data_IF_923269654591
#
_entry.id   IF_923269654591
#
_cell.length_a   1.000
_cell.length_b   1.000
_cell.length_c   1.000
_cell.angle_alpha   90.00
_cell.angle_beta   90.00
_cell.angle_gamma   90.00
#
_symmetry.space_group_name_H-M   'P 1'
#
loop_
_entity.id
_entity.type
_entity.pdbx_description
1 polymer ?
#
# COMPACT_ATOMS: atom_id res chain seq x y z
N UNK A 1 21.92 10.21 13.37
CA UNK A 1 20.88 9.76 13.30
C UNK A 1 19.77 9.07 14.80
N UNK A 2 19.19 9.57 15.36
CA UNK A 2 18.55 9.06 16.81
C UNK A 2 18.26 7.52 16.66
N UNK A 3 17.93 6.38 17.33
CA UNK A 3 17.79 4.81 17.09
C UNK A 3 16.45 4.89 16.71
N UNK A 4 15.38 5.98 17.44
CA UNK A 4 14.22 6.08 16.71
C UNK A 4 13.95 5.79 15.10
N UNK A 5 14.99 7.05 14.37
CA UNK A 5 14.74 7.43 13.18
C UNK A 5 14.91 6.20 12.57
N UNK A 6 15.85 5.24 12.77
CA UNK A 6 16.66 3.77 12.46
C UNK A 6 14.86 2.70 11.75
N UNK A 7 14.72 2.68 13.29
CA UNK A 7 13.15 1.99 13.58
C UNK A 7 12.50 2.40 12.30
N UNK A 8 12.15 3.90 12.47
CA UNK A 8 10.91 4.23 11.83
C UNK A 8 10.77 4.20 10.21
N UNK A 9 12.26 4.31 9.19
CA UNK A 9 12.89 4.40 8.41
C UNK A 9 12.72 2.47 7.81
N UNK A 10 12.81 1.65 9.02
CA UNK A 10 12.89 -0.15 8.63
C UNK A 10 11.66 -0.04 8.27
N UNK A 11 10.42 0.05 9.38
CA UNK A 11 9.25 0.24 8.93
C UNK A 11 8.75 1.04 7.97
N UNK A 12 9.32 2.03 7.49
CA UNK A 12 8.55 2.85 5.96
C UNK A 12 9.51 1.75 4.95
N UNK A 13 10.35 1.38 4.88
CA UNK A 13 10.57 0.26 3.76
C UNK A 13 9.80 -0.87 3.70
N UNK A 14 8.92 -1.64 4.89
CA UNK A 14 8.40 -2.65 4.76
C UNK A 14 7.35 -2.26 4.53
N UNK A 15 6.57 -1.26 4.62
CA UNK A 15 5.15 -0.27 4.01
C UNK A 15 5.52 -0.21 2.95
N UNK A 16 6.51 0.28 1.68
CA UNK A 16 6.94 0.73 0.74
C UNK A 16 7.05 -0.67 -0.16
N UNK A 17 7.89 -1.52 0.79
CA UNK A 17 7.48 -3.01 -0.16
C UNK A 17 5.47 -3.91 -0.33
N UNK A 18 5.32 -3.32 0.78
CA UNK A 18 3.69 -3.61 0.78
C UNK A 18 2.84 -2.75 -0.04
N UNK A 19 3.05 -1.99 -0.07
CA UNK A 19 2.16 -1.07 -0.90
C UNK A 19 2.56 -1.36 -2.74
N UNK A 20 4.05 -1.58 -3.02
CA UNK A 20 4.14 -2.40 -4.27
C UNK A 20 3.78 -3.65 -4.58
N UNK A 21 3.40 -4.46 -3.49
CA UNK A 21 3.03 -5.59 -4.08
C UNK A 21 1.39 -5.98 -3.97
N UNK A 22 0.73 -4.77 -3.32
CA UNK A 22 -0.77 -4.31 -2.99
C UNK A 22 -1.07 -3.50 -4.56
N UNK A 23 0.12 -2.51 -5.12
CA UNK A 23 -0.40 -2.21 -6.43
C UNK A 23 -0.15 -2.79 -7.25
N UNK A 24 0.49 -4.18 -7.29
CA UNK A 24 0.62 -5.09 -8.55
C UNK A 24 -0.30 -5.85 -8.47
N UNK A 25 -0.86 -6.47 -7.27
CA UNK A 25 -2.12 -7.09 -7.06
C UNK A 25 -3.88 -6.51 -7.29
N UNK A 26 -3.74 -5.07 -7.07
CA UNK A 26 -4.99 -4.13 -8.10
C UNK A 26 -4.81 -4.25 -9.35
N UNK A 27 -3.41 -4.08 -10.31
CA UNK A 27 -3.13 -3.89 -11.23
C UNK A 27 -3.94 -5.50 -11.97
N UNK A 28 -3.53 -6.55 -11.16
CA UNK A 28 -4.19 -7.64 -11.74
C UNK A 28 -5.66 -7.90 -11.37
N UNK A 29 -6.21 -7.20 -10.67
CA UNK A 29 -7.67 -7.16 -10.46
C UNK A 29 -8.74 -6.06 -11.42
N UNK A 30 -7.65 -4.91 -11.78
CA UNK A 30 -8.37 -4.28 -12.52
C UNK A 30 -8.49 -4.34 -13.62
N UNK A 31 -7.31 -5.74 -14.59
CA UNK A 31 -7.59 -6.27 -15.40
C UNK A 31 -8.54 -6.93 -15.79
N UNK A 32 -8.85 -8.14 -15.09
CA UNK A 32 -10.41 -8.97 -14.07
C UNK A 32 -11.72 -8.33 -14.65
N UNK A 33 -11.32 -6.86 -13.67
CA UNK A 33 -13.04 -5.82 -13.85
C UNK A 33 -13.04 -5.46 -15.55
N UNK A 34 -12.10 -4.73 -16.05
CA UNK A 34 -12.56 -4.37 -17.24
C UNK A 34 -12.29 -5.36 -18.42
N UNK A 35 -11.76 -6.22 -17.93
CA UNK A 35 -11.95 -7.30 -19.04
C UNK A 35 -13.44 -7.91 -18.74
N UNK A 36 -14.61 -7.59 -17.58
CA UNK A 36 -15.13 -8.26 -17.30
C UNK A 36 -15.53 -9.93 -16.98
N UNK A 37 -14.59 -10.57 -16.55
CA UNK A 37 -14.10 -11.99 -16.03
C UNK A 37 -14.24 -11.46 -14.38
N UNK A 38 -14.69 -10.25 -14.11
CA UNK A 38 -14.26 -10.03 -12.28
C UNK A 38 -15.64 -11.25 -11.87
N UNK A 39 -15.22 -11.55 -10.68
CA UNK A 39 -16.42 -12.18 -9.61
C UNK A 39 -17.02 -10.79 -8.68
N UNK A 40 -17.88 -10.81 -7.81
CA UNK A 40 -18.34 -10.04 -7.02
C UNK A 40 -17.20 -10.17 -6.04
N UNK A 41 -16.63 -11.49 -5.63
CA UNK A 41 -15.24 -11.22 -4.71
C UNK A 41 -14.41 -10.64 -5.06
N UNK A 42 -13.78 -10.67 -6.78
CA UNK A 42 -12.79 -9.90 -7.45
C UNK A 42 -12.93 -8.25 -6.88
N UNK A 43 -14.23 -7.93 -7.35
CA UNK A 43 -14.43 -6.32 -7.15
C UNK A 43 -14.58 -5.99 -5.43
N UNK A 44 -15.08 -6.59 -4.80
CA UNK A 44 -14.78 -6.47 -3.13
C UNK A 44 -13.26 -6.32 -3.00
N UNK A 45 -12.31 -7.41 -3.27
CA UNK A 45 -10.74 -7.34 -3.06
C UNK A 45 -10.60 -6.07 -3.44
N UNK A 46 -10.31 -5.83 -4.98
CA UNK A 46 -9.80 -4.23 -5.32
C UNK A 46 -10.11 -3.13 -4.79
N UNK A 47 -11.59 -3.07 -3.68
CA UNK A 47 -12.01 -2.03 -3.26
C UNK A 47 -10.92 -2.48 -1.66
N UNK A 48 -10.95 -3.47 -1.06
CA UNK A 48 -9.96 -3.46 -0.03
C UNK A 48 -8.56 -3.16 -0.16
N UNK A 49 -7.60 -3.88 -1.23
CA UNK A 49 -6.50 -3.30 -1.73
C UNK A 49 -6.35 -1.97 -1.56
N UNK A 50 -7.40 -1.25 -2.80
CA UNK A 50 -7.18 0.08 -2.53
C UNK A 50 -7.44 0.84 -1.64
N UNK A 51 -8.06 0.54 -0.44
CA UNK A 51 -8.36 1.06 1.17
C UNK A 51 -7.52 0.82 1.47
N UNK A 52 -6.29 -0.48 1.44
CA UNK A 52 -4.93 -0.64 1.90
C UNK A 52 -3.76 0.08 1.47
N UNK A 53 -3.39 0.35 0.43
CA UNK A 53 -2.75 1.00 -0.48
C UNK A 53 -2.96 2.65 0.30
N UNK A 54 -3.89 3.40 0.07
CA UNK A 54 -3.97 4.58 0.80
C UNK A 54 -3.73 4.62 2.28
N UNK A 55 -4.01 3.49 3.53
CA UNK A 55 -3.78 3.54 4.52
C UNK A 55 -2.08 3.28 4.91
N UNK A 56 -1.60 2.58 4.01
CA UNK A 56 -0.04 2.42 4.32
C UNK A 56 0.79 3.57 3.66
N UNK A 57 0.39 4.43 2.73
CA UNK A 57 0.84 5.22 2.26
C UNK A 57 1.09 6.65 2.86
N UNK A 58 -0.40 6.91 3.55
CA UNK A 58 -0.32 7.80 4.15
C UNK A 58 0.60 7.64 6.22
N UNK A 59 0.57 6.17 6.38
CA UNK A 59 1.41 6.08 7.31
C UNK A 59 3.43 6.50 7.08
N UNK A 60 3.73 6.25 5.44
CA UNK A 60 4.64 6.56 4.93
C UNK A 60 4.65 8.13 4.86
N UNK A 61 3.76 9.01 4.40
CA UNK A 61 3.96 10.18 4.43
C UNK A 61 4.51 10.53 5.77
N UNK A 62 3.70 9.71 7.20
CA UNK A 62 3.62 10.39 8.47
C UNK A 62 5.09 9.76 9.27
N UNK A 63 5.60 9.02 8.51
CA UNK A 63 6.80 8.74 8.90
C UNK A 63 8.16 10.15 7.91
N UNK A 64 7.84 10.12 7.00
CA UNK A 64 8.51 10.88 5.97
C UNK A 64 8.95 12.34 6.89
N UNK A 65 7.52 13.05 7.32
CA UNK A 65 7.41 14.06 8.22
C UNK A 65 7.94 14.26 9.58
N UNK A 66 7.79 12.85 9.88
CA UNK A 66 8.82 12.62 11.80
C UNK A 66 10.06 12.74 11.29
N UNK A 67 10.72 11.46 9.81
CA UNK A 67 12.23 12.09 9.82
C UNK A 67 12.61 13.03 9.50
N UNK A 68 12.15 13.76 8.57
CA UNK A 68 12.37 15.25 7.75
C UNK A 68 12.90 16.21 8.59
N UNK A 69 12.13 16.26 9.89
CA UNK A 69 12.51 16.97 11.30
C UNK A 69 13.67 16.85 12.30
#
# INVERSE_FOLDING_TARGET
>A
MKPENKKLMDLQKVLKSKVKRAKEKKKDLEVLIDGGTATSRHKQEYVEVKAQIEAWEDIIDLIEGMTDE
#
